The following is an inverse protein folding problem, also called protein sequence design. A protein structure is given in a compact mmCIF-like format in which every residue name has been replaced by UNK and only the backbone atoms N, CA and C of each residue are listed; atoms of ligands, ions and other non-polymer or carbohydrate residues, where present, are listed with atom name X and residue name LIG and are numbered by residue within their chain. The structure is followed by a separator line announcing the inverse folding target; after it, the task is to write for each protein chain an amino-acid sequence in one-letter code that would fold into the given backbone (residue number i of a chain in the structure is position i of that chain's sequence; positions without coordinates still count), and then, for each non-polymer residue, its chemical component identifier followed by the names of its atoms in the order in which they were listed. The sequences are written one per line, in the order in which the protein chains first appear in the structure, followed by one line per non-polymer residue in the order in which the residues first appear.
data_IF_487385197326
#
_entry.id   IF_487385197326
#
_cell.length_a   1.000
_cell.length_b   1.000
_cell.length_c   1.000
_cell.angle_alpha   90.00
_cell.angle_beta   90.00
_cell.angle_gamma   90.00
#
_symmetry.space_group_name_H-M   'P 1'
#
loop_
_entity.id
_entity.type
_entity.pdbx_description
1 polymer ?
#
# COMPACT_ATOMS: atom_id res chain seq x y z
N UNK A 1 -5.93 -9.95 2.87
CA UNK A 1 -6.93 -10.12 1.38
C UNK A 1 -6.21 -10.55 0.39
N UNK A 2 -6.04 -10.81 -0.46
CA UNK A 2 -5.59 -10.55 -1.91
C UNK A 2 -6.00 -9.40 -2.76
N UNK A 3 -4.62 -9.24 -3.60
CA UNK A 3 -4.70 -7.84 -4.56
C UNK A 3 -3.66 -8.04 -5.36
N UNK A 4 -4.46 -7.38 -6.85
CA UNK A 4 -3.18 -7.41 -7.77
C UNK A 4 -2.43 -6.52 -7.56
N UNK A 5 -1.10 -6.78 -7.81
CA UNK A 5 0.32 -6.02 -7.46
C UNK A 5 1.14 -5.94 -8.71
N UNK A 6 1.39 -4.65 -9.22
CA UNK A 6 2.08 -4.58 -10.39
C UNK A 6 3.24 -4.34 -10.63
N UNK A 7 4.40 -5.39 -10.66
CA UNK A 7 5.99 -5.12 -10.95
C UNK A 7 6.48 -4.76 -12.21
N UNK A 8 7.58 -4.18 -12.29
CA UNK A 8 8.37 -3.92 -13.41
C UNK A 8 9.43 -3.57 -12.90
N UNK A 9 10.81 -3.94 -13.62
CA UNK A 9 12.39 -3.72 -13.49
C UNK A 9 12.50 -2.20 -13.83
N UNK A 10 13.64 -1.85 -12.68
CA UNK A 10 14.63 -0.52 -13.17
C UNK A 10 15.49 -0.32 -13.35
N UNK A 11 15.78 0.04 -14.29
CA UNK A 11 17.34 0.35 -15.24
C UNK A 11 18.39 0.44 -14.76
N UNK A 12 18.36 0.30 -12.96
CA UNK A 12 19.43 0.56 -12.27
C UNK A 12 19.41 -0.75 -11.11
N UNK A 13 18.80 -1.78 -11.70
CA UNK A 13 18.57 -3.28 -11.01
C UNK A 13 17.32 -2.71 -9.93
N UNK A 14 16.94 -3.98 -9.38
CA UNK A 14 15.68 -3.66 -8.71
C UNK A 14 14.20 -3.51 -9.17
N UNK A 15 13.55 -3.39 -8.25
CA UNK A 15 12.03 -3.97 -8.75
C UNK A 15 11.43 -2.29 -8.39
N UNK A 16 10.58 -2.00 -9.27
CA UNK A 16 9.19 -0.63 -8.66
C UNK A 16 8.06 -1.88 -8.80
N UNK A 17 7.45 -1.56 -7.62
CA UNK A 17 6.34 -1.91 -7.17
C UNK A 17 5.28 -1.19 -6.69
N UNK A 18 3.64 -1.32 -7.76
CA UNK A 18 2.68 -0.48 -7.21
C UNK A 18 2.03 -1.65 -7.27
N UNK A 19 0.50 -1.04 -6.19
CA UNK A 19 -0.26 -1.71 -5.04
C UNK A 19 -1.86 -0.45 -5.52
N UNK A 20 -2.38 -0.85 -7.19
CA UNK A 20 -2.92 0.41 -7.76
C UNK A 20 -4.10 0.46 -6.39
N UNK A 21 -4.90 -0.85 -5.90
CA UNK A 21 -6.13 -0.71 -4.97
C UNK A 21 -5.24 0.37 -3.54
N UNK A 22 -4.29 0.39 -3.10
CA UNK A 22 -3.72 1.72 -2.27
C UNK A 22 -3.33 2.67 -2.64
N UNK A 23 -3.15 2.73 -3.89
CA UNK A 23 -2.63 3.75 -4.58
C UNK A 23 -1.01 3.93 -3.99
N UNK A 24 -0.57 2.83 -3.76
CA UNK A 24 0.65 2.77 -3.07
C UNK A 24 1.48 2.50 -4.34
N UNK A 25 2.73 2.90 -3.93
CA UNK A 25 4.08 2.06 -4.59
C UNK A 25 5.56 2.37 -3.19
N UNK A 26 6.35 0.83 -4.22
CA UNK A 26 7.39 0.60 -2.98
C UNK A 26 8.75 0.19 -4.35
N UNK A 27 9.74 0.37 -3.68
CA UNK A 27 10.69 -0.60 -4.32
C UNK A 27 11.38 -1.28 -3.48
N UNK A 28 12.10 -3.09 -4.56
CA UNK A 28 12.45 -3.85 -3.93
C UNK A 28 13.45 -4.72 -4.52
N UNK A 29 14.59 -4.71 -3.83
CA UNK A 29 15.98 -5.00 -4.59
C UNK A 29 15.74 -6.75 -5.72
N UNK A 30 14.30 -7.15 -4.99
CA UNK A 30 14.29 -8.85 -5.07
C UNK A 30 12.63 -9.00 -5.77
N UNK A 31 12.30 -9.85 -6.07
CA UNK A 31 10.70 -10.27 -5.96
C UNK A 31 10.26 -10.91 -4.90
N UNK A 32 10.46 -11.66 -3.79
CA UNK A 32 10.98 -12.19 -2.51
C UNK A 32 10.72 -11.00 -1.65
N UNK A 33 11.17 -9.46 -1.93
CA UNK A 33 10.78 -8.77 -0.64
C UNK A 33 9.87 -7.95 -0.64
N UNK A 34 9.09 -8.28 -1.76
CA UNK A 34 8.00 -7.41 -2.72
C UNK A 34 7.00 -7.31 -1.53
N UNK A 35 6.42 -8.87 -0.63
CA UNK A 35 5.38 -8.63 0.27
C UNK A 35 6.06 -7.52 1.30
N UNK A 36 7.53 -8.06 1.69
CA UNK A 36 7.61 -6.83 2.93
C UNK A 36 7.48 -5.93 2.83
N UNK A 37 8.24 -5.32 1.66
CA UNK A 37 8.50 -3.61 1.07
C UNK A 37 6.65 -3.21 1.10
N UNK A 38 6.05 -3.69 0.42
CA UNK A 38 4.26 -3.33 0.20
C UNK A 38 3.88 -2.90 2.07
N UNK A 39 4.15 -3.74 3.02
CA UNK A 39 3.48 -4.04 4.17
C UNK A 39 4.03 -2.90 4.74
N UNK A 40 5.20 -2.66 4.71
CA UNK A 40 5.69 -1.28 5.05
C UNK A 40 5.40 -0.35 4.46
N UNK A 41 5.19 -0.25 3.81
CA UNK A 41 4.61 1.10 2.90
C UNK A 41 3.26 1.59 3.27
N UNK A 42 2.39 0.44 2.84
CA UNK A 42 0.73 0.74 4.07
C UNK A 42 0.80 0.96 5.25
N UNK A 43 1.67 0.11 5.87
CA UNK A 43 1.98 0.97 7.72
C UNK A 43 2.58 2.52 7.74
N UNK A 44 3.59 2.77 6.82
CA UNK A 44 3.76 3.76 6.94
C UNK A 44 2.43 5.20 6.54
N UNK A 45 2.48 4.57 4.90
CA UNK A 45 1.79 5.99 4.06
C UNK A 45 0.43 5.88 3.94
N UNK A 46 -0.28 4.78 3.93
CA UNK A 46 -1.70 4.58 3.73
C UNK A 46 -2.26 4.67 4.96
N UNK A 47 -3.09 5.64 4.92
CA UNK A 47 -4.62 6.15 5.70
C UNK A 47 -5.99 6.00 5.51
N UNK A 48 -6.31 4.45 5.45
CA UNK A 48 -7.31 4.46 4.60
C UNK A 48 -8.68 3.08 5.67
N UNK A 49 -9.37 2.76 5.13
CA UNK A 49 -9.95 1.11 5.54
C UNK A 49 -9.16 0.70 4.39
N UNK A 50 -9.39 -0.50 4.59
CA UNK A 50 -9.36 -1.87 3.45
C UNK A 50 -9.82 -1.72 2.25
N UNK A 51 -9.05 -1.05 1.05
CA UNK A 51 -9.90 -0.82 0.09
C UNK A 51 -10.50 -2.65 -0.64
N UNK A 52 -11.30 -2.31 -1.75
CA UNK A 52 -11.90 -3.61 -2.30
C UNK A 52 -10.47 -3.60 -3.65
N UNK A 53 -10.61 -4.92 -3.51
CA UNK A 53 -9.42 -5.78 -4.57
C UNK A 53 -10.04 -5.29 -5.45
N UNK A 54 -9.32 -4.88 -6.58
CA UNK A 54 -9.49 -4.92 -8.32
C UNK A 54 -9.64 -5.67 -8.77
N UNK A 55 -10.29 -6.14 -9.79
CA UNK A 55 -9.74 -7.45 -10.97
C UNK A 55 -9.07 -6.98 -11.88
N UNK A 56 -8.36 -7.59 -12.85
CA UNK A 56 -6.99 -7.93 -13.81
C UNK A 56 -7.72 -7.24 -15.37
N UNK A 57 -9.06 -7.08 -15.24
CA UNK A 57 -9.72 -6.67 -16.32
C UNK A 57 -9.27 -5.44 -16.51
N UNK A 58 -9.62 -5.01 -15.36
CA UNK A 58 -9.97 -3.32 -15.15
C UNK A 58 -8.69 -2.47 -14.83
N UNK A 59 -7.66 -3.49 -14.98
CA UNK A 59 -6.41 -2.95 -14.64
C UNK A 59 -5.73 -3.08 -15.68
N UNK A 60 -5.50 -3.80 -16.38
CA UNK A 60 -4.78 -4.35 -17.92
C UNK A 60 -5.14 -2.97 -18.84
N UNK A 61 -6.38 -2.26 -19.21
CA UNK A 61 -6.16 -1.67 -19.81
C UNK A 61 -5.40 -0.04 -19.72
N UNK A 62 -4.83 0.06 -18.67
CA UNK A 62 -4.46 1.06 -18.04
C UNK A 62 -3.07 1.04 -18.81
N UNK A 63 -2.27 2.30 -19.01
CA UNK A 63 -1.09 2.43 -19.90
C UNK A 63 -0.07 2.52 -19.23
N UNK A 64 -0.28 2.82 -17.92
CA UNK A 64 1.13 2.72 -16.79
C UNK A 64 1.13 1.44 -16.02
N UNK A 65 0.45 0.07 -16.54
CA UNK A 65 0.67 -1.38 -16.59
C UNK A 65 1.22 -1.80 -17.44
N UNK A 66 2.14 -1.66 -18.82
CA UNK A 66 2.39 -2.63 -19.91
C UNK A 66 3.86 -3.17 -20.15
N UNK A 67 5.03 -2.31 -19.51
CA UNK A 67 5.92 -2.88 -19.31
C UNK A 67 6.38 -3.95 -17.99
N UNK A 68 6.06 -4.91 -17.49
CA UNK A 68 5.94 -5.77 -16.35
C UNK A 68 4.98 -6.76 -16.04
N UNK A 69 4.91 -7.38 -15.21
CA UNK A 69 3.86 -8.49 -14.48
C UNK A 69 3.15 -7.99 -13.65
N UNK A 70 2.05 -8.95 -13.32
CA UNK A 70 1.27 -8.84 -12.07
C UNK A 70 1.46 -10.09 -11.19
N UNK A 71 1.23 -10.16 -9.94
CA UNK A 71 1.38 -10.55 -9.00
C UNK A 71 0.57 -10.67 -8.33
N UNK A 72 -0.19 -11.60 -7.61
CA UNK A 72 -1.28 -11.62 -6.63
C UNK A 72 -1.18 -12.09 -4.95
N UNK A 73 -1.01 -11.17 -4.53
CA UNK A 73 -0.35 -11.14 -3.32
C UNK A 73 -1.42 -10.69 -1.83
N UNK A 74 -1.66 -11.96 -1.12
CA UNK A 74 -1.86 -11.46 0.09
C UNK A 74 -1.48 -10.64 0.95
N UNK A 75 -2.45 -9.50 1.59
CA UNK A 75 -1.90 -8.46 2.23
C UNK A 75 -2.82 -8.49 3.34
N UNK A 76 -2.19 -8.24 4.28
CA UNK A 76 -2.44 -7.86 5.63
C UNK A 76 -3.15 -6.42 5.82
N UNK A 77 -4.85 -6.72 5.80
CA UNK A 77 -5.40 -5.30 6.44
C UNK A 77 -6.38 -5.77 7.18
N UNK A 78 -6.23 -6.08 8.46
CA UNK A 78 -6.84 -6.38 9.58
C UNK A 78 -6.44 -5.24 10.82
N UNK A 79 -5.17 -4.76 10.23
CA UNK A 79 -4.46 -3.57 11.26
C UNK A 79 -4.92 -2.40 10.90
N UNK A 80 -5.20 -2.24 9.44
CA UNK A 80 -6.07 -0.55 8.95
C UNK A 80 -6.50 0.23 9.85
N UNK A 81 -7.67 -0.56 10.08
CA UNK A 81 -8.80 -0.17 10.62
C UNK A 81 -8.34 0.79 12.61
N UNK A 82 -7.62 -0.72 12.88
CA UNK A 82 -7.04 -0.36 14.24
C UNK A 82 -5.97 0.92 14.26
N UNK A 83 -5.73 1.13 13.23
CA UNK A 83 -4.46 2.08 13.36
C UNK A 83 -4.73 3.45 13.40
N UNK A 84 -6.09 3.37 12.41
CA UNK A 84 -7.24 5.11 12.26
C UNK A 84 -7.85 5.29 13.83
N UNK A 85 -8.40 4.51 14.49
CA UNK A 85 -8.79 4.50 16.17
C UNK A 85 -7.87 4.95 16.79
N UNK A 86 -6.68 3.92 16.91
CA UNK A 86 -5.51 4.51 17.73
C UNK A 86 -5.28 6.29 17.13
N UNK A 87 -4.67 6.30 15.55
CA UNK A 87 -4.22 7.93 15.78
C UNK A 87 -5.24 8.93 16.03
N UNK A 88 -6.57 8.63 15.43
CA UNK A 88 -8.13 9.54 16.26
C UNK A 88 -7.97 10.20 17.89
N UNK A 89 -7.36 8.88 18.33
CA UNK A 89 -7.57 9.04 19.97
C UNK A 89 -6.35 9.78 20.64
N UNK A 90 -5.00 9.58 19.52
CA UNK A 90 -4.12 10.59 20.13
C UNK A 90 -3.78 11.74 19.51
N UNK A 91 -4.79 12.29 18.35
CA UNK A 91 -4.71 13.58 18.12
C UNK A 91 -5.69 13.93 19.17
N UNK A 92 -7.08 13.51 19.59
CA UNK A 92 -8.11 14.06 20.52
C UNK A 92 -7.20 14.36 21.22
N UNK A 93 -6.65 13.35 21.94
CA UNK A 93 -5.56 13.87 23.44
C UNK A 93 -4.39 14.69 23.20
N UNK A 94 -4.02 15.29 21.89
CA UNK A 94 -2.99 16.15 21.66
C UNK A 94 -3.43 17.36 21.88
N UNK A 95 -5.04 17.52 21.19
CA UNK A 95 -5.86 18.30 21.12
C UNK A 95 -6.37 19.23 22.32
N UNK A 96 -6.82 17.86 23.21
CA UNK A 96 -7.03 18.40 25.21
C UNK A 96 -6.20 18.68 25.61
N UNK A 97 -4.65 18.62 25.50
CA UNK A 97 -3.35 18.67 26.32
C UNK A 97 -3.11 20.34 26.16
N UNK A 98 -3.68 21.52 25.15
CA UNK A 98 -3.69 22.63 24.95
C UNK A 98 -4.84 23.43 25.21
N UNK A 99 -5.49 23.63 26.31
CA UNK A 99 -5.93 24.54 27.18
C UNK A 99 -5.03 25.85 27.07
N UNK A 100 -5.50 26.90 26.64
CA UNK A 100 -5.43 28.50 26.36
C UNK A 100 -3.96 28.35 26.35
N UNK A 101 -3.68 29.73 25.64
CA UNK A 101 -3.10 31.01 25.65
C UNK A 101 -4.28 31.97 25.49
#
# INVERSE_FOLDING_TARGET
MFFLTYVMAQDAGGLRVILPDFDLQASAAAVVEVPDRLQEAIAQRYEGNAPKSSRLEDLQADERFRDGWWLWLNIDVDDLGRRRRKRKTERAAAHRIRPGR
#
